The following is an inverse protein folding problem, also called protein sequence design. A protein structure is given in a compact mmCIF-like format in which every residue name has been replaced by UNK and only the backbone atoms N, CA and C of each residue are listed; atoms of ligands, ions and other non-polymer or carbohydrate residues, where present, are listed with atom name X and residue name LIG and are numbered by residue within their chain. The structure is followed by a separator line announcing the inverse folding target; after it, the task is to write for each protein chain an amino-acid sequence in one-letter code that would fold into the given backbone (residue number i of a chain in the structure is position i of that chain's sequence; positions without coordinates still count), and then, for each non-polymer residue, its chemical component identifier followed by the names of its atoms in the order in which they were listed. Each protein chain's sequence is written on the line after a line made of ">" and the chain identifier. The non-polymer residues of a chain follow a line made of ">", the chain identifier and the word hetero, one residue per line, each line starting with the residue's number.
data_IF_559011328400
#
_entry.id   IF_559011328400
#
_cell.length_a   1.000
_cell.length_b   1.000
_cell.length_c   1.000
_cell.angle_alpha   90.00
_cell.angle_beta   90.00
_cell.angle_gamma   90.00
#
_symmetry.space_group_name_H-M   'P 1'
#
loop_
_entity.id
_entity.type
_entity.pdbx_description
1 polymer ?
#
# COMPACT_ATOMS: atom_id res chain seq x y z
N UNK A 1 6.84 100.82 -9.64
CA UNK A 1 7.43 99.60 -8.50
C UNK A 1 6.14 98.55 -8.53
N UNK A 2 6.57 97.47 -9.21
CA UNK A 2 5.14 96.81 -9.09
C UNK A 2 5.74 95.33 -9.06
N UNK A 3 5.47 95.42 -7.71
CA UNK A 3 5.41 93.56 -6.89
C UNK A 3 4.99 92.34 -7.78
N UNK A 4 5.74 91.49 -8.47
CA UNK A 4 5.17 90.23 -9.02
C UNK A 4 5.41 89.49 -7.86
N UNK A 5 4.03 88.76 -7.24
CA UNK A 5 3.77 87.45 -6.56
C UNK A 5 3.92 86.25 -7.07
N UNK A 6 4.66 85.65 -7.25
CA UNK A 6 4.42 84.40 -7.36
C UNK A 6 4.30 83.02 -6.94
N UNK A 7 2.79 82.83 -7.14
CA UNK A 7 2.33 81.21 -6.20
C UNK A 7 2.52 80.43 -6.90
N UNK A 8 3.58 79.59 -6.27
CA UNK A 8 3.93 78.35 -6.64
C UNK A 8 3.11 77.42 -5.94
N UNK A 9 2.07 76.47 -6.84
CA UNK A 9 1.16 75.15 -6.85
C UNK A 9 1.78 74.09 -6.83
N UNK A 10 2.30 73.31 -5.76
CA UNK A 10 2.99 72.24 -5.40
C UNK A 10 2.10 70.91 -5.86
N UNK A 11 1.78 70.18 -6.68
CA UNK A 11 0.95 69.37 -7.07
C UNK A 11 2.15 68.01 -6.43
N UNK A 12 1.40 67.49 -5.64
CA UNK A 12 1.69 66.36 -4.67
C UNK A 12 1.07 65.33 -5.21
N UNK A 13 1.63 64.64 -6.01
CA UNK A 13 1.60 63.24 -7.21
C UNK A 13 0.88 62.00 -5.95
N UNK A 14 0.05 61.53 -5.71
CA UNK A 14 0.16 60.88 -4.45
C UNK A 14 0.11 58.86 -5.21
N UNK A 15 0.99 58.65 -5.54
CA UNK A 15 1.42 57.47 -5.81
C UNK A 15 0.96 56.70 -5.12
N UNK A 16 -0.52 55.58 -5.72
CA UNK A 16 -1.33 54.51 -5.29
C UNK A 16 -0.84 53.45 -5.46
N UNK A 17 0.13 52.62 -4.42
CA UNK A 17 0.72 51.35 -4.49
C UNK A 17 -0.25 50.78 -4.60
N UNK A 18 -0.97 50.22 -5.32
CA UNK A 18 -2.11 49.13 -5.38
C UNK A 18 -0.99 47.34 -5.23
N UNK A 19 -1.13 47.02 -3.86
CA UNK A 19 -0.61 45.83 -3.39
C UNK A 19 -1.80 44.45 -3.85
N UNK A 20 -1.24 43.59 -4.78
CA UNK A 20 -1.73 42.72 -5.07
C UNK A 20 -1.41 41.78 -4.28
N UNK A 21 -2.43 41.56 -2.84
CA UNK A 21 -1.94 40.39 -2.04
C UNK A 21 -2.44 39.05 -3.13
N UNK A 22 -1.40 37.87 -3.79
CA UNK A 22 -1.24 37.23 -4.51
C UNK A 22 -1.64 36.28 -3.30
N UNK A 23 -3.07 35.89 -3.05
CA UNK A 23 -4.28 35.18 -1.97
C UNK A 23 -3.18 33.81 -2.36
N UNK A 24 -2.58 32.75 -1.57
CA UNK A 24 -1.97 31.70 -1.70
C UNK A 24 -3.48 30.99 -1.81
N UNK A 25 -3.53 30.15 -2.71
CA UNK A 25 -4.84 29.14 -2.72
C UNK A 25 -5.24 28.74 -1.36
N UNK A 26 -6.46 28.94 -0.91
CA UNK A 26 -6.83 28.59 0.46
C UNK A 26 -6.60 26.52 0.52
N UNK A 27 -6.49 26.60 1.47
CA UNK A 27 -5.99 25.12 1.84
C UNK A 27 -7.45 24.06 1.46
N UNK A 28 -8.57 24.92 1.11
CA UNK A 28 -10.17 23.94 0.87
C UNK A 28 -10.02 23.79 -0.86
N UNK A 29 -8.60 23.78 -1.59
CA UNK A 29 -9.09 23.32 -3.16
C UNK A 29 -8.20 21.76 -3.35
N UNK A 30 -7.94 21.26 -1.87
CA UNK A 30 -7.83 19.92 -2.26
C UNK A 30 -8.64 18.95 -1.56
N UNK A 31 -10.08 19.12 -1.43
CA UNK A 31 -10.99 17.78 -1.29
C UNK A 31 -10.93 17.40 -2.98
N UNK A 32 -9.60 17.08 -3.10
CA UNK A 32 -10.77 16.20 -4.32
C UNK A 32 -11.76 15.19 -3.42
N UNK A 33 -12.42 14.93 -3.99
CA UNK A 33 -13.11 13.71 -3.49
C UNK A 33 -12.48 12.48 -3.14
N UNK A 34 -12.11 12.65 -1.59
CA UNK A 34 -11.69 11.14 -0.75
C UNK A 34 -12.20 9.76 -1.35
N UNK A 35 -11.71 9.29 -1.77
CA UNK A 35 -12.38 8.09 -2.51
C UNK A 35 -12.30 6.92 -1.24
N UNK A 36 -13.79 6.97 -0.90
CA UNK A 36 -13.66 5.63 0.57
C UNK A 36 -13.06 4.58 -0.12
N UNK A 37 -11.70 3.88 1.00
CA UNK A 37 -10.87 3.14 0.62
C UNK A 37 -11.45 1.82 0.87
N UNK A 38 -12.58 1.94 1.93
CA UNK A 38 -13.52 0.73 2.72
C UNK A 38 -14.80 1.31 2.08
N UNK A 39 -15.53 -0.09 1.64
CA UNK A 39 -17.09 0.19 1.93
C UNK A 39 -17.68 -1.43 2.99
N UNK A 40 -18.94 -1.26 3.35
CA UNK A 40 -19.71 -2.80 4.23
C UNK A 40 -18.33 -2.96 4.98
N UNK A 41 -17.92 -2.37 6.09
CA UNK A 41 -16.78 -2.42 6.92
C UNK A 41 -17.59 -3.62 8.17
N UNK A 42 -16.86 -4.72 7.90
CA UNK A 42 -17.01 -5.68 9.43
C UNK A 42 -16.20 -5.31 10.79
N UNK A 43 -16.79 -5.31 11.78
CA UNK A 43 -16.45 -5.02 13.45
C UNK A 43 -16.17 -6.90 13.94
N UNK A 44 -14.67 -7.13 14.51
CA UNK A 44 -14.41 -8.42 14.73
C UNK A 44 -13.47 -9.21 14.75
N UNK A 45 -13.60 -10.18 14.36
CA UNK A 45 -12.00 -11.17 14.26
C UNK A 45 -11.80 -11.00 12.09
N UNK A 46 -10.99 -10.40 12.44
CA UNK A 46 -10.19 -10.80 10.96
C UNK A 46 -9.97 -12.05 10.21
N UNK A 47 -9.78 -12.90 10.91
CA UNK A 47 -10.17 -14.40 10.77
C UNK A 47 -8.93 -14.89 9.62
N UNK A 48 -7.91 -14.06 10.16
CA UNK A 48 -6.54 -14.29 8.48
C UNK A 48 -6.16 -15.36 9.65
N UNK A 49 -5.97 -16.72 8.29
CA UNK A 49 -5.80 -17.81 8.66
C UNK A 49 -4.08 -18.15 8.09
N UNK A 50 -3.24 -17.16 7.70
CA UNK A 50 -2.04 -17.31 7.03
C UNK A 50 -1.48 -15.76 6.86
N UNK A 51 -1.04 -14.89 7.20
CA UNK A 51 -0.63 -13.92 7.53
C UNK A 51 0.58 -13.53 6.24
N UNK A 52 0.80 -12.75 5.34
CA UNK A 52 1.83 -12.60 4.01
C UNK A 52 1.90 -10.90 4.34
N UNK A 53 2.28 -10.62 3.09
CA UNK A 53 2.71 -8.93 2.64
C UNK A 53 1.65 -8.36 3.28
N UNK A 54 2.14 -6.96 3.31
CA UNK A 54 1.20 -5.91 3.67
C UNK A 54 1.98 -4.52 3.16
N UNK A 55 1.49 -3.82 2.61
CA UNK A 55 1.15 -2.37 2.43
C UNK A 55 0.11 -1.24 2.93
N UNK A 56 0.32 -0.16 3.07
CA UNK A 56 -0.45 0.50 3.50
C UNK A 56 -1.64 1.74 2.39
N UNK A 57 -2.14 1.80 2.73
CA UNK A 57 -3.25 2.86 1.37
C UNK A 57 -3.47 3.97 2.02
N UNK A 58 -4.09 4.90 1.50
CA UNK A 58 -4.28 5.83 2.01
C UNK A 58 -4.87 5.83 3.69
N UNK A 59 -5.05 6.90 4.60
CA UNK A 59 -5.83 7.09 5.82
C UNK A 59 -5.64 6.31 6.37
N UNK A 60 -4.08 5.28 6.54
CA UNK A 60 -3.84 4.38 7.93
C UNK A 60 -4.23 3.22 7.67
N UNK A 61 -5.29 2.71 6.19
CA UNK A 61 -5.48 1.26 6.07
C UNK A 61 -4.36 0.44 5.34
N UNK A 62 -4.31 -0.16 6.47
CA UNK A 62 -3.56 -1.41 6.50
C UNK A 62 -3.82 -2.65 5.08
N UNK A 63 -3.23 -2.89 4.52
CA UNK A 63 -3.40 -4.25 3.13
C UNK A 63 -2.83 -4.84 3.81
N UNK A 64 -3.27 -6.36 4.33
CA UNK A 64 -2.47 -7.38 4.80
C UNK A 64 -3.29 -8.24 3.71
N UNK A 65 -2.06 -9.14 3.09
CA UNK A 65 -2.36 -10.66 2.79
C UNK A 65 -2.82 -11.72 3.25
N UNK A 66 -3.81 -12.38 3.13
CA UNK A 66 -3.95 -13.62 3.73
C UNK A 66 -4.15 -14.92 2.96
N UNK A 67 -2.74 -15.36 2.67
CA UNK A 67 -2.56 -16.95 1.88
C UNK A 67 -3.52 -17.74 2.30
N UNK A 68 -3.60 -18.24 3.28
CA UNK A 68 -4.29 -19.30 3.50
C UNK A 68 -6.26 -19.05 3.13
N UNK A 69 -6.52 -18.00 3.03
CA UNK A 69 -7.88 -17.75 2.21
C UNK A 69 -8.08 -17.47 0.97
N UNK A 70 -6.64 -17.11 0.71
CA UNK A 70 -6.36 -16.35 -1.01
C UNK A 70 -7.50 -14.95 -0.98
N UNK A 71 -7.13 -14.41 -0.12
CA UNK A 71 -7.46 -12.55 0.21
C UNK A 71 -6.67 -11.30 0.82
N UNK A 72 -7.45 -10.53 0.60
CA UNK A 72 -6.66 -8.71 0.81
C UNK A 72 -7.64 -8.96 2.32
N UNK A 73 -6.80 -8.81 3.60
CA UNK A 73 -7.70 -8.06 4.11
C UNK A 73 -7.54 -6.80 4.38
N UNK A 74 -8.17 -5.45 4.26
CA UNK A 74 -8.14 -3.96 4.64
C UNK A 74 -8.20 -3.63 6.22
N UNK A 75 -7.33 -3.21 7.03
CA UNK A 75 -7.80 -3.43 8.28
C UNK A 75 -7.80 -1.55 8.66
N UNK A 76 -8.94 -0.73 9.24
CA UNK A 76 -8.76 0.80 9.40
C UNK A 76 -8.08 0.49 11.21
N UNK A 77 -6.59 0.44 10.81
CA UNK A 77 -5.61 0.95 12.20
C UNK A 77 -6.11 1.83 12.75
N UNK A 78 -7.16 2.74 12.40
CA UNK A 78 -7.12 4.28 13.17
C UNK A 78 -5.93 5.16 13.49
N UNK A 79 -4.78 4.59 12.91
CA UNK A 79 -3.38 5.84 13.15
C UNK A 79 -3.07 6.48 11.60
N UNK A 80 -3.46 7.70 12.00
CA UNK A 80 -3.76 8.54 10.80
C UNK A 80 -2.86 9.76 11.27
N UNK A 81 -2.07 9.16 12.11
CA UNK A 81 -0.58 10.43 12.20
C UNK A 81 -0.44 11.29 13.13
N UNK A 82 0.44 12.39 13.59
CA UNK A 82 1.26 12.95 12.97
C UNK A 82 2.86 11.89 12.36
N UNK A 83 3.46 12.34 11.14
CA UNK A 83 4.30 11.83 11.20
C UNK A 83 5.43 11.74 11.97
N UNK A 84 6.07 10.37 12.56
CA UNK A 84 7.27 10.63 13.30
C UNK A 84 7.80 9.51 12.85
N UNK A 85 9.51 9.82 12.97
CA UNK A 85 10.34 9.19 12.15
C UNK A 85 10.55 8.16 13.43
N UNK A 86 11.30 7.14 13.85
CA UNK A 86 12.10 6.41 14.36
C UNK A 86 13.43 6.65 14.98
N UNK A 87 13.68 7.08 15.98
CA UNK A 87 14.79 7.73 16.64
C UNK A 87 15.74 7.12 16.79
N UNK A 88 15.65 6.36 17.43
CA UNK A 88 17.22 5.03 17.19
C UNK A 88 16.92 3.41 17.06
N UNK A 89 17.66 3.39 16.65
CA UNK A 89 17.95 2.44 16.08
C UNK A 89 17.22 1.07 16.98
N UNK A 90 16.31 0.20 16.34
CA UNK A 90 15.97 -0.75 16.98
C UNK A 90 16.92 -1.93 16.64
N UNK A 91 17.54 -2.81 18.24
CA UNK A 91 18.00 -3.77 18.07
C UNK A 91 17.95 -5.00 18.13
N UNK A 92 17.69 -6.15 18.00
CA UNK A 92 16.71 -7.64 18.03
C UNK A 92 15.76 -7.57 18.21
N UNK A 93 15.22 -7.29 17.08
CA UNK A 93 13.66 -7.08 16.53
C UNK A 93 13.37 -8.42 16.26
N UNK A 94 13.54 -9.07 16.05
CA UNK A 94 13.28 -10.71 16.18
C UNK A 94 13.37 -11.23 17.23
N UNK A 95 14.26 -11.53 18.43
CA UNK A 95 14.11 -11.67 19.87
C UNK A 95 12.75 -10.99 20.30
N UNK A 96 12.76 -9.40 20.56
CA UNK A 96 11.63 -8.99 21.26
C UNK A 96 10.63 -8.90 20.15
N UNK A 97 10.15 -9.22 19.38
CA UNK A 97 9.22 -10.19 18.83
C UNK A 97 8.32 -11.13 19.14
N UNK A 98 10.05 -11.76 19.05
CA UNK A 98 9.50 -13.57 20.48
C UNK A 98 9.33 -13.49 21.09
N UNK A 99 9.92 -12.70 22.35
CA UNK A 99 9.23 -12.05 23.50
C UNK A 99 7.94 -12.00 23.71
N UNK A 100 7.56 -11.15 22.94
CA UNK A 100 6.26 -10.34 22.67
C UNK A 100 5.21 -10.86 22.60
N UNK A 101 5.34 -11.93 21.65
CA UNK A 101 4.23 -13.56 21.69
C UNK A 101 4.17 -15.05 22.27
N UNK A 102 5.77 -14.61 23.64
CA UNK A 102 5.80 -15.82 24.40
C UNK A 102 6.63 -16.90 23.76
N UNK A 103 7.70 -16.53 22.84
CA UNK A 103 8.38 -17.60 22.03
C UNK A 103 10.05 -17.06 22.37
N UNK A 104 10.91 -17.39 21.61
CA UNK A 104 12.20 -16.88 20.69
C UNK A 104 11.94 -16.50 19.80
N UNK A 105 13.39 -16.31 19.20
CA UNK A 105 13.31 -16.01 17.85
C UNK A 105 13.22 -16.62 16.46
N UNK A 106 13.52 -17.93 17.08
CA UNK A 106 13.25 -19.55 16.49
C UNK A 106 12.08 -20.00 16.37
N UNK A 107 11.21 -19.25 17.63
CA UNK A 107 9.64 -19.75 17.34
C UNK A 107 8.73 -19.00 16.70
N UNK A 108 9.48 -17.75 15.94
CA UNK A 108 8.32 -16.98 15.07
C UNK A 108 8.98 -16.78 13.51
N UNK A 109 8.53 -16.58 12.83
CA UNK A 109 8.51 -16.23 11.05
C UNK A 109 7.82 -14.83 10.94
N UNK A 110 8.66 -14.32 10.85
CA UNK A 110 8.46 -12.73 10.24
C UNK A 110 7.72 -12.40 8.90
N UNK A 111 7.02 -12.12 8.34
CA UNK A 111 6.27 -12.68 6.89
C UNK A 111 6.46 -11.08 6.21
N UNK A 112 6.38 -10.02 6.63
CA UNK A 112 6.67 -8.85 6.24
C UNK A 112 6.96 -7.44 6.85
N UNK A 113 7.37 -6.20 6.44
CA UNK A 113 7.19 -4.97 7.21
C UNK A 113 6.80 -4.24 6.36
N UNK A 114 5.75 -3.22 7.08
CA UNK A 114 5.37 -1.94 6.17
C UNK A 114 5.75 -1.05 7.14
N UNK A 115 5.89 0.17 6.47
CA UNK A 115 6.01 1.42 7.36
C UNK A 115 4.81 2.27 6.96
N UNK A 116 3.57 2.71 8.37
CA UNK A 116 2.67 3.70 7.76
C UNK A 116 2.98 4.96 7.31
N UNK A 117 2.48 5.21 5.88
CA UNK A 117 3.09 6.71 5.75
C UNK A 117 2.54 8.01 6.42
N UNK A 118 1.69 8.00 7.19
CA UNK A 118 1.01 8.61 7.92
C UNK A 118 1.30 9.42 9.17
N UNK A 119 2.24 8.49 9.85
CA UNK A 119 2.21 7.82 11.37
C UNK A 119 3.93 7.86 11.60
N UNK A 120 4.33 7.40 10.36
CA UNK A 120 5.65 6.28 10.49
C UNK A 120 6.24 5.52 11.08
N UNK A 121 4.83 4.91 11.83
CA UNK A 121 4.79 3.62 12.90
C UNK A 121 5.59 2.89 11.49
N UNK A 122 5.63 1.30 12.42
CA UNK A 122 6.24 -0.24 11.36
C UNK A 122 5.33 -1.09 11.87
N UNK A 123 5.15 -1.45 11.19
CA UNK A 123 4.00 -2.80 10.90
C UNK A 123 4.59 -4.13 10.46
N UNK A 124 4.72 -5.04 11.73
CA UNK A 124 5.55 -6.28 11.31
C UNK A 124 4.43 -7.49 11.39
N UNK A 125 4.63 -8.17 9.76
CA UNK A 125 3.26 -9.51 10.33
C UNK A 125 4.15 -10.67 10.41
N UNK A 126 3.79 -11.49 11.63
CA UNK A 126 4.56 -12.75 12.01
C UNK A 126 3.39 -13.56 12.41
N UNK A 127 4.20 -14.97 12.37
CA UNK A 127 3.48 -16.00 12.28
C UNK A 127 4.34 -16.94 13.67
N UNK A 128 3.54 -17.08 15.27
CA UNK A 128 4.36 -17.61 15.64
C UNK A 128 3.80 -19.59 15.43
N UNK A 129 5.32 -20.57 15.33
CA UNK A 129 5.69 -21.67 14.51
C UNK A 129 4.24 -22.57 15.53
N UNK A 130 4.62 -22.15 16.78
CA UNK A 130 4.17 -23.28 17.51
C UNK A 130 2.65 -23.65 17.79
N UNK A 131 1.62 -22.80 17.61
CA UNK A 131 0.59 -23.28 16.91
C UNK A 131 -0.35 -22.20 15.75
N UNK A 132 0.66 -21.58 15.26
CA UNK A 132 0.26 -20.64 13.98
C UNK A 132 -0.62 -19.58 13.83
N UNK A 133 -0.30 -18.67 15.54
CA UNK A 133 -1.25 -17.72 15.65
C UNK A 133 -0.36 -16.60 14.81
N UNK A 134 -0.98 -15.75 13.98
CA UNK A 134 -0.46 -14.76 13.45
C UNK A 134 -0.73 -13.27 13.92
N UNK A 135 -0.34 -12.50 14.00
CA UNK A 135 -0.14 -11.17 14.93
C UNK A 135 0.21 -10.15 13.73
N UNK A 136 0.43 -9.03 14.30
CA UNK A 136 1.11 -7.74 13.50
C UNK A 136 1.27 -7.03 14.78
N UNK A 137 2.72 -6.95 14.65
CA UNK A 137 3.44 -5.81 15.90
C UNK A 137 3.76 -5.17 15.03
N UNK A 138 3.71 -3.64 16.26
CA UNK A 138 3.37 -2.07 15.95
C UNK A 138 4.72 -1.49 16.13
N UNK A 139 6.12 -0.94 16.13
CA UNK A 139 6.83 0.06 16.63
C UNK A 139 6.77 1.37 16.29
N UNK A 140 6.46 2.24 17.57
CA UNK A 140 5.91 3.30 17.83
C UNK A 140 7.89 4.25 17.36
N UNK A 141 8.00 5.27 17.29
CA UNK A 141 8.77 6.43 17.38
C UNK A 141 9.99 6.21 18.08
N UNK A 142 10.03 5.63 19.73
CA UNK A 142 10.38 4.95 20.35
C UNK A 142 10.95 3.76 20.23
N UNK A 143 10.31 3.03 19.66
CA UNK A 143 11.01 1.55 19.03
C UNK A 143 10.03 0.51 20.38
N UNK A 144 8.99 0.95 20.90
CA UNK A 144 8.01 0.50 21.86
C UNK A 144 7.02 -0.48 20.99
N UNK A 145 7.49 -1.52 21.46
CA UNK A 145 6.15 -2.69 20.56
C UNK A 145 4.96 -2.49 21.19
N UNK A 146 3.87 -2.77 20.49
CA UNK A 146 2.34 -3.07 20.73
C UNK A 146 1.65 -4.06 19.58
N UNK A 147 0.86 -5.09 20.12
CA UNK A 147 -0.04 -5.73 19.06
C UNK A 147 -0.99 -4.66 18.73
N UNK A 148 -1.10 -4.85 17.34
CA UNK A 148 -2.50 -4.88 16.58
C UNK A 148 -3.67 -5.70 17.00
N UNK A 149 -4.91 -5.11 17.22
CA UNK A 149 -6.38 -6.34 17.70
C UNK A 149 -6.96 -6.82 16.57
N UNK A 150 -6.06 -7.54 15.86
CA UNK A 150 -7.11 -8.43 15.25
C UNK A 150 -8.17 -9.38 15.08
N UNK A 151 -8.74 -9.43 16.49
CA UNK A 151 -9.76 -9.89 16.60
C UNK A 151 -10.96 -8.85 17.46
N UNK A 152 -10.36 -7.34 17.35
CA UNK A 152 -11.55 -6.39 17.21
C UNK A 152 -11.15 -5.48 16.30
N UNK A 153 -10.89 -5.79 15.10
CA UNK A 153 -10.41 -4.94 13.66
C UNK A 153 -12.04 -4.38 13.22
N UNK A 154 -11.64 -2.96 12.86
CA UNK A 154 -12.16 -2.66 11.63
C UNK A 154 -11.81 -3.06 10.30
N UNK A 155 -12.79 -3.80 9.62
CA UNK A 155 -11.90 -4.44 8.21
C UNK A 155 -12.92 -4.82 7.45
N UNK A 156 -12.62 -5.21 6.09
CA UNK A 156 -12.85 -5.48 4.75
C UNK A 156 -12.19 -6.85 4.23
N UNK A 157 -12.33 -7.76 3.67
CA UNK A 157 -11.84 -8.77 3.01
C UNK A 157 -12.38 -9.12 1.64
N UNK A 158 -11.61 -8.97 0.58
CA UNK A 158 -12.19 -8.80 -0.34
C UNK A 158 -11.15 -10.51 -0.91
N UNK A 159 -11.79 -11.50 -1.53
CA UNK A 159 -11.16 -12.51 -2.15
C UNK A 159 -10.46 -12.25 -3.32
N UNK A 160 -9.35 -13.06 -3.92
CA UNK A 160 -8.71 -13.57 -5.04
C UNK A 160 -8.88 -14.48 -5.72
N UNK A 161 -9.91 -14.52 -6.82
CA UNK A 161 -10.18 -15.66 -7.58
C UNK A 161 -8.70 -16.13 -8.32
N UNK A 162 -9.47 -17.75 -8.07
CA UNK A 162 -8.51 -18.59 -8.71
C UNK A 162 -9.77 -19.47 -9.21
N UNK A 163 -9.14 -20.53 -10.77
CA UNK A 163 -10.23 -21.02 -11.05
C UNK A 163 -10.06 -22.33 -10.09
N UNK A 164 -11.60 -23.15 -10.75
CA UNK A 164 -11.82 -24.11 -10.24
C UNK A 164 -10.83 -25.23 -10.09
N UNK A 165 -10.67 -25.75 -8.51
CA UNK A 165 -9.86 -26.95 -8.10
C UNK A 165 -8.52 -26.25 -8.35
N UNK A 166 -8.12 -24.85 -7.92
CA UNK A 166 -7.03 -24.60 -8.45
C UNK A 166 -6.76 -23.70 -6.75
N UNK A 167 -5.45 -23.54 -6.43
CA UNK A 167 -5.05 -22.94 -5.43
C UNK A 167 -4.35 -21.75 -5.91
N UNK A 168 -4.32 -20.76 -4.69
CA UNK A 168 -3.35 -19.73 -4.80
C UNK A 168 -2.21 -20.40 -3.82
N UNK A 169 -1.05 -20.50 -3.75
CA UNK A 169 0.43 -20.92 -3.00
C UNK A 169 0.78 -19.52 -1.97
N UNK A 170 1.04 -18.58 -2.65
CA UNK A 170 1.73 -17.83 -2.17
C UNK A 170 0.72 -16.06 -2.98
N UNK A 171 0.83 -15.30 -1.88
CA UNK A 171 0.49 -13.62 -2.37
C UNK A 171 1.58 -13.15 -2.03
N UNK A 172 2.63 -12.89 -3.64
CA UNK A 172 3.86 -12.23 -3.48
C UNK A 172 3.99 -10.94 -2.95
N UNK A 173 3.08 -9.90 -3.30
CA UNK A 173 2.95 -8.54 -2.99
C UNK A 173 1.56 -8.00 -2.93
N UNK A 174 1.49 -7.01 -1.80
CA UNK A 174 0.22 -6.36 -2.15
C UNK A 174 0.00 -4.93 -2.12
N UNK A 175 -0.36 -3.71 -3.22
CA UNK A 175 0.26 -2.75 -2.93
C UNK A 175 -1.10 -1.95 -3.37
N UNK A 176 -1.17 0.02 -2.93
CA UNK A 176 -1.82 0.57 -3.50
C UNK A 176 -1.39 1.08 -4.26
N UNK A 177 -2.01 1.34 -5.58
CA UNK A 177 -1.80 2.75 -6.39
C UNK A 177 -3.00 3.07 -7.60
N UNK A 178 -2.75 4.42 -7.46
CA UNK A 178 -3.94 5.04 -8.58
C UNK A 178 -5.14 5.13 -8.09
N UNK A 179 -6.11 4.77 -7.03
CA UNK A 179 -7.05 4.48 -6.78
C UNK A 179 -7.67 2.87 -6.92
N UNK A 180 -6.73 1.92 -6.70
CA UNK A 180 -6.67 0.75 -6.77
C UNK A 180 -5.63 -0.15 -5.63
N UNK A 181 -6.06 -1.63 -5.22
CA UNK A 181 -5.13 -2.23 -4.68
C UNK A 181 -4.81 -3.25 -6.02
N UNK A 182 -3.70 -3.43 -5.68
CA UNK A 182 -2.66 -4.54 -7.06
C UNK A 182 -2.05 -5.48 -5.66
N UNK A 183 -2.60 -6.71 -6.46
CA UNK A 183 -1.93 -7.89 -5.90
C UNK A 183 -1.52 -8.77 -7.03
N UNK A 184 -0.40 -9.77 -6.19
CA UNK A 184 0.49 -10.59 -7.19
C UNK A 184 0.32 -11.93 -6.47
N UNK A 185 -0.03 -12.82 -7.17
CA UNK A 185 -0.40 -14.52 -6.53
C UNK A 185 0.53 -15.23 -7.69
N UNK A 186 0.93 -16.02 -7.01
CA UNK A 186 1.49 -17.16 -7.75
C UNK A 186 0.30 -18.65 -7.17
N UNK A 187 -0.16 -19.82 -8.13
CA UNK A 187 -0.96 -20.30 -8.80
C UNK A 187 -0.56 -21.75 -8.71
N UNK A 188 -1.20 -22.96 -8.65
CA UNK A 188 -0.76 -23.84 -9.26
C UNK A 188 -1.26 -23.86 -10.84
N UNK A 189 -2.19 -22.93 -11.16
CA UNK A 189 -2.21 -23.15 -12.82
C UNK A 189 -1.53 -22.87 -13.30
N UNK A 190 -1.75 -23.49 -14.98
CA UNK A 190 -0.76 -23.02 -15.86
C UNK A 190 0.03 -21.99 -16.13
N UNK A 191 -1.03 -20.62 -15.96
CA UNK A 191 -0.20 -18.99 -15.72
C UNK A 191 -0.15 -19.37 -14.45
N UNK A 192 0.82 -19.42 -14.26
CA UNK A 192 1.36 -19.82 -12.62
C UNK A 192 1.48 -18.24 -11.94
N UNK A 193 2.05 -17.14 -12.74
CA UNK A 193 1.94 -15.62 -12.26
C UNK A 193 0.68 -14.55 -12.29
N UNK A 194 -0.30 -14.43 -11.20
CA UNK A 194 -1.24 -13.70 -11.25
C UNK A 194 -1.03 -12.45 -10.74
N UNK A 195 -1.72 -11.25 -11.34
CA UNK A 195 -1.84 -10.33 -11.08
C UNK A 195 -3.60 -9.93 -11.10
N UNK A 196 -3.69 -9.16 -9.45
CA UNK A 196 -5.29 -8.84 -9.32
C UNK A 196 -5.20 -7.22 -9.49
N UNK A 197 -6.25 -7.03 -9.40
CA UNK A 197 -6.78 -5.58 -9.43
C UNK A 197 -8.09 -5.50 -8.51
N UNK A 198 -7.90 -4.38 -7.66
CA UNK A 198 -9.24 -4.96 -6.23
C UNK A 198 -9.72 -3.14 -6.40
N UNK A 199 -10.54 -2.94 -7.32
CA UNK A 199 -11.15 -1.36 -7.40
C UNK A 199 -11.70 -0.87 -5.83
N UNK A 200 -11.33 0.11 -5.67
CA UNK A 200 -12.13 1.03 -4.70
C UNK A 200 -13.47 1.08 -5.05
N UNK A 201 -14.19 1.47 -3.52
CA UNK A 201 -13.94 1.35 -2.28
C UNK A 201 -13.71 -0.64 -2.02
N UNK A 202 -12.94 -1.02 -1.40
CA UNK A 202 -12.74 -2.37 -1.57
C UNK A 202 -14.13 -2.71 -0.49
N UNK A 203 -14.70 -3.82 -1.04
CA UNK A 203 -15.78 -4.85 -0.25
C UNK A 203 -15.74 -5.38 0.26
N UNK A 204 -16.89 -5.67 1.43
CA UNK A 204 -16.37 -6.84 2.14
C UNK A 204 -17.37 -7.85 1.45
N UNK A 205 -16.55 -8.90 1.49
CA UNK A 205 -17.01 -9.90 0.70
C UNK A 205 -17.75 -10.22 -1.23
N UNK A 206 -16.57 -8.89 -1.79
CA UNK A 206 -16.44 -8.61 -3.51
C UNK A 206 -15.27 -9.70 -3.59
N UNK A 207 -14.99 -10.22 -5.24
CA UNK A 207 -13.96 -10.36 -5.55
C UNK A 207 -13.07 -9.39 -6.12
N UNK A 208 -11.73 -9.40 -6.50
CA UNK A 208 -11.21 -8.97 -7.31
C UNK A 208 -11.17 -9.36 -8.62
N UNK A 209 -10.56 -8.56 -10.01
CA UNK A 209 -10.30 -8.95 -10.69
C UNK A 209 -8.92 -9.70 -11.08
N UNK A 210 -9.25 -10.76 -12.24
CA UNK A 210 -7.82 -11.94 -11.79
C UNK A 210 -7.19 -11.46 -13.53
N UNK A 211 -5.80 -11.23 -13.15
CA UNK A 211 -5.42 -11.34 -14.72
C UNK A 211 -4.19 -12.27 -14.74
N UNK A 212 -3.87 -13.03 -15.80
CA UNK A 212 -2.74 -14.17 -15.83
C UNK A 212 -1.47 -13.28 -16.73
N UNK A 213 -0.06 -13.44 -15.91
CA UNK A 213 1.15 -12.62 -16.98
C UNK A 213 1.92 -14.29 -17.32
N UNK A 214 2.33 -13.93 -18.11
CA UNK A 214 3.55 -15.06 -19.13
C UNK A 214 4.88 -13.77 -19.24
N UNK A 215 5.87 -14.50 -19.03
CA UNK A 215 6.83 -13.58 -19.23
C UNK A 215 8.47 -14.21 -20.72
N UNK A 216 8.90 -13.25 -21.37
CA UNK A 216 9.60 -14.10 -22.05
C UNK A 216 10.94 -14.00 -21.70
N UNK A 217 11.71 -15.45 -21.00
CA UNK A 217 12.55 -15.66 -21.02
C UNK A 217 13.53 -15.71 -21.60
N UNK A 218 14.52 -14.99 -21.68
CA UNK A 218 15.58 -14.69 -22.63
C UNK A 218 17.02 -16.00 -22.61
N UNK A 219 16.91 -16.21 -21.40
CA UNK A 219 18.07 -17.75 -21.00
C UNK A 219 17.74 -18.48 -21.66
N UNK A 220 16.37 -19.15 -22.14
CA UNK A 220 15.25 -20.54 -22.66
C UNK A 220 15.04 -20.23 -24.04
N UNK A 221 14.92 -18.77 -24.10
CA UNK A 221 14.28 -18.18 -25.59
C UNK A 221 13.13 -18.42 -26.01
N UNK A 222 12.04 -18.08 -24.81
CA UNK A 222 10.80 -18.85 -24.90
C UNK A 222 9.62 -18.18 -23.79
N UNK A 223 8.34 -17.88 -23.59
CA UNK A 223 7.54 -17.40 -23.07
C UNK A 223 7.37 -18.52 -21.80
N UNK A 224 7.62 -18.36 -20.63
CA UNK A 224 7.51 -19.10 -19.39
C UNK A 224 5.79 -18.49 -18.88
N UNK A 225 5.14 -20.03 -18.71
CA UNK A 225 3.75 -19.64 -17.91
C UNK A 225 3.92 -20.13 -16.49
N UNK A 226 5.00 -21.05 -16.23
CA UNK A 226 5.24 -21.41 -15.19
C UNK A 226 6.30 -20.44 -13.79
N UNK A 227 6.73 -19.38 -14.47
CA UNK A 227 7.86 -18.58 -13.88
C UNK A 227 6.85 -17.47 -12.94
N UNK A 228 6.69 -17.58 -11.82
CA UNK A 228 6.18 -16.94 -10.92
C UNK A 228 6.45 -15.39 -10.52
N UNK A 229 5.56 -14.32 -10.51
CA UNK A 229 5.88 -12.90 -9.70
C UNK A 229 6.19 -13.21 -8.26
N UNK A 230 7.77 -13.18 -8.21
CA UNK A 230 8.21 -13.43 -7.06
C UNK A 230 7.97 -11.42 -5.70
N UNK A 231 8.35 -10.81 -6.59
CA UNK A 231 7.67 -9.10 -5.99
C UNK A 231 7.26 -8.24 -7.18
N UNK A 232 6.58 -7.00 -6.48
CA UNK A 232 6.68 -6.30 -7.81
C UNK A 232 6.29 -5.00 -6.74
N UNK A 233 6.41 -3.95 -7.65
CA UNK A 233 6.45 -2.30 -7.02
C UNK A 233 5.20 -1.79 -8.18
N UNK A 234 4.05 -0.76 -8.02
CA UNK A 234 3.66 -0.23 -8.99
C UNK A 234 4.63 1.43 -9.26
N UNK A 235 5.00 1.67 -10.51
CA UNK A 235 5.37 2.78 -10.95
C UNK A 235 4.96 3.98 -12.03
N UNK A 236 5.18 4.89 -11.89
CA UNK A 236 4.76 5.71 -12.79
C UNK A 236 5.93 6.61 -13.45
N UNK A 237 5.77 6.49 -14.88
CA UNK A 237 6.27 7.76 -15.30
C UNK A 237 5.57 8.22 -16.72
N UNK A 238 5.55 9.50 -17.32
CA UNK A 238 5.59 10.08 -18.00
C UNK A 238 3.88 10.10 -17.75
N UNK A 239 3.35 9.73 -16.82
CA UNK A 239 1.84 10.07 -16.86
C UNK A 239 0.87 8.35 -16.71
N UNK A 240 1.96 7.29 -17.40
CA UNK A 240 1.35 6.11 -17.59
C UNK A 240 1.87 4.83 -16.41
N UNK A 241 0.88 4.03 -16.03
CA UNK A 241 1.40 3.46 -14.79
C UNK A 241 2.17 1.89 -14.99
N UNK A 242 2.99 1.75 -14.13
CA UNK A 242 3.08 0.01 -14.59
C UNK A 242 3.33 -0.49 -13.50
N UNK A 243 3.51 -2.04 -13.66
CA UNK A 243 4.24 -2.89 -12.93
C UNK A 243 5.42 -3.27 -12.92
N UNK A 244 6.40 -2.75 -12.04
CA UNK A 244 7.55 -3.48 -12.25
C UNK A 244 7.97 -4.22 -10.92
N UNK A 245 7.84 -6.05 -11.97
CA UNK A 245 8.29 -6.84 -11.19
C UNK A 245 9.52 -7.88 -11.44
N UNK A 246 9.62 -8.78 -10.18
CA UNK A 246 10.92 -9.73 -10.54
C UNK A 246 10.31 -11.33 -10.89
N UNK A 247 10.31 -12.17 -11.45
CA UNK A 247 10.12 -13.29 -11.89
C UNK A 247 10.76 -14.73 -11.15
N UNK A 248 10.93 -15.89 -11.07
CA UNK A 248 11.53 -16.92 -10.89
C UNK A 248 12.10 -16.84 -12.06
N UNK A 249 13.39 -17.08 -11.92
CA UNK A 249 14.23 -17.25 -13.36
C UNK A 249 14.25 -16.33 -14.04
N UNK A 250 13.46 -15.31 -14.15
CA UNK A 250 13.45 -14.03 -15.37
C UNK A 250 13.70 -12.90 -14.28
N UNK A 251 14.66 -11.72 -15.42
CA UNK A 251 15.21 -10.77 -14.73
C UNK A 251 14.16 -9.97 -14.68
N UNK A 252 13.76 -8.84 -14.19
CA UNK A 252 12.96 -7.21 -13.96
C UNK A 252 11.99 -7.21 -14.91
N UNK A 253 10.87 -7.31 -15.25
CA UNK A 253 10.14 -6.90 -16.16
C UNK A 253 9.66 -5.61 -15.81
N UNK A 254 8.85 -5.03 -16.83
CA UNK A 254 7.91 -3.38 -16.63
C UNK A 254 6.99 -3.30 -17.59
N UNK A 255 5.89 -3.84 -17.24
CA UNK A 255 4.91 -3.81 -18.14
C UNK A 255 3.89 -3.13 -17.75
N UNK A 256 2.59 -2.15 -18.54
CA UNK A 256 1.81 -1.20 -18.34
C UNK A 256 0.61 -1.76 -17.47
N UNK A 257 -0.13 -1.14 -16.89
CA UNK A 257 -1.73 -1.40 -16.39
C UNK A 257 -2.50 -1.63 -16.86
N UNK A 258 -2.45 -0.40 -17.72
CA UNK A 258 -3.76 -0.80 -19.09
C UNK A 258 -3.59 -1.54 -20.19
N UNK A 259 -2.42 -2.30 -20.22
CA UNK A 259 -2.01 -3.89 -21.04
C UNK A 259 -2.47 -4.90 -20.58
N UNK A 260 -2.49 -4.84 -19.63
CA UNK A 260 -2.99 -6.21 -18.24
C UNK A 260 -4.55 -6.37 -19.41
N UNK A 261 -4.84 -7.42 -19.74
CA UNK A 261 -6.10 -7.81 -19.82
C UNK A 261 -6.31 -8.94 -19.78
N UNK A 262 -7.59 -9.62 -19.05
CA UNK A 262 -8.22 -10.61 -18.62
C UNK A 262 -8.01 -11.64 -19.94
N UNK A 263 -7.49 -12.62 -19.44
CA UNK A 263 -7.28 -14.28 -19.93
C UNK A 263 -6.56 -13.74 -21.24
N UNK A 264 -5.06 -12.71 -21.32
CA UNK A 264 -4.42 -12.76 -21.89
C UNK A 264 -2.99 -12.75 -21.37
N UNK A 265 -1.91 -13.49 -22.05
CA UNK A 265 -0.67 -12.93 -21.75
C UNK A 265 -0.54 -11.37 -21.81
N UNK A 266 1.00 -11.07 -21.14
CA UNK A 266 1.46 -9.62 -21.31
C UNK A 266 2.66 -9.92 -22.03
#
# INVERSE_FOLDING_TARGET
>A
MKRLTFFGSCLTALLAVTVYFLQAPSADALTKDSVAIMANVQEGDTDISRIGRMSFAPNGVLLVADIGSASIVAIDTGDAGPVKKLKERVNDVDKKIGAALGTDKEGIRIADMAVNPASGKIYVSVQRKADGLNAIIIFDEKGTLSPLDLKKARYVRVSLPVADQKTISNISGVEFSNGRVLAAGQSNEEFSSKIYSLPLPLTHGKSGEVYSTETYHVAHGRWETRAPIQSFIPYEEEGEDYIVGSFACTPIAKFKISDIKKDAPI
#
